data_IF_569593566215
#
_entry.id   IF_569593566215
#
_cell.length_a   1.000
_cell.length_b   1.000
_cell.length_c   1.000
_cell.angle_alpha   90.00
_cell.angle_beta   90.00
_cell.angle_gamma   90.00
#
_symmetry.space_group_name_H-M   'P 1'
#
loop_
_entity.id
_entity.type
_entity.pdbx_description
1 polymer ?
#
# COMPACT_ATOMS: atom_id res chain seq x y z
N UNK A 1 2.33 -4.30 13.79
CA UNK A 1 2.60 -3.97 11.98
C UNK A 1 1.73 -3.98 11.15
N UNK A 2 2.09 -2.66 10.29
CA UNK A 2 1.52 -3.07 8.95
C UNK A 2 0.98 -3.71 8.33
N UNK A 3 1.08 -4.98 8.49
CA UNK A 3 1.07 -5.97 7.86
C UNK A 3 0.05 -5.85 6.73
N UNK A 4 -0.52 -5.12 6.50
CA UNK A 4 -1.40 -4.79 5.14
C UNK A 4 -0.91 -3.76 3.82
N UNK A 5 0.43 -2.64 4.39
CA UNK A 5 0.59 -2.07 3.74
C UNK A 5 1.48 -2.65 3.08
N UNK A 6 1.59 -2.71 1.14
CA UNK A 6 2.18 -3.42 0.62
C UNK A 6 3.73 -2.42 -0.27
N UNK A 7 5.05 -2.80 -0.01
CA UNK A 7 5.47 -2.51 -1.26
C UNK A 7 5.07 -1.91 -2.67
N UNK A 8 5.45 -0.99 -3.18
CA UNK A 8 4.37 -1.04 -4.63
C UNK A 8 5.87 -0.19 -5.41
N UNK A 9 7.13 0.22 -5.35
CA UNK A 9 7.34 0.39 -5.75
C UNK A 9 8.28 -0.32 -6.82
N UNK A 10 8.81 -0.11 -8.11
CA UNK A 10 9.93 -0.56 -9.10
C UNK A 10 8.57 -2.02 -9.51
N UNK A 11 7.90 -2.19 -10.12
CA UNK A 11 6.77 -2.92 -10.51
C UNK A 11 6.53 -2.76 -11.99
N UNK A 12 6.75 -3.51 -12.80
CA UNK A 12 5.99 -3.44 -13.78
C UNK A 12 5.38 -4.46 -14.33
N UNK A 13 3.53 -3.95 -15.05
CA UNK A 13 3.28 -2.30 -14.76
C UNK A 13 3.62 -1.65 -13.43
N UNK A 14 3.86 -0.34 -13.24
CA UNK A 14 3.70 0.41 -12.09
C UNK A 14 2.38 0.44 -11.32
N UNK A 15 2.69 0.16 -10.03
CA UNK A 15 1.81 0.37 -9.24
C UNK A 15 0.30 1.36 -9.34
N UNK A 16 -0.56 0.70 -9.53
CA UNK A 16 -1.94 1.22 -9.92
C UNK A 16 -2.67 2.14 -8.70
N UNK A 17 -3.05 3.56 -8.82
CA UNK A 17 -3.62 4.47 -8.11
C UNK A 17 -4.36 3.86 -6.87
N UNK A 18 -5.39 2.97 -7.40
CA UNK A 18 -6.23 1.54 -6.32
C UNK A 18 -5.37 1.31 -5.22
N UNK A 19 -4.21 0.55 -5.63
CA UNK A 19 -2.83 0.09 -5.13
C UNK A 19 -2.54 1.40 -3.81
N UNK A 20 -2.39 1.94 -4.40
CA UNK A 20 -1.59 3.41 -3.66
C UNK A 20 -2.54 3.61 -2.78
N UNK A 21 -3.50 4.13 -2.82
CA UNK A 21 -4.87 4.53 -2.15
C UNK A 21 -5.32 3.58 -0.93
N UNK A 22 -5.09 2.22 -1.75
CA UNK A 22 -5.51 1.15 -0.75
C UNK A 22 -4.08 1.25 0.43
N UNK A 23 -3.24 1.40 0.28
CA UNK A 23 -1.76 1.18 1.43
C UNK A 23 -1.93 2.86 2.05
N UNK A 24 -2.71 4.04 1.29
CA UNK A 24 -2.75 4.95 2.30
C UNK A 24 -3.62 5.04 3.56
N UNK A 25 -4.88 4.52 3.08
CA UNK A 25 -6.21 3.94 3.66
C UNK A 25 -5.45 2.78 5.08
N UNK A 26 -4.39 2.50 4.55
CA UNK A 26 -4.56 1.23 6.36
C UNK A 26 -3.06 2.06 7.05
N UNK A 27 -2.23 3.03 6.43
CA UNK A 27 -1.39 4.01 7.13
C UNK A 27 -1.98 4.68 7.80
N UNK A 28 -3.06 5.37 7.49
CA UNK A 28 -4.02 6.57 7.91
C UNK A 28 -4.75 5.58 9.52
N UNK A 29 -5.32 4.38 8.85
CA UNK A 29 -6.34 3.42 10.25
C UNK A 29 -5.05 3.34 11.22
N UNK A 30 -3.72 3.23 10.75
CA UNK A 30 -2.82 2.04 11.77
C UNK A 30 -2.57 4.01 12.51
N UNK A 31 -2.03 4.85 11.80
CA UNK A 31 -1.91 6.80 12.24
C UNK A 31 -3.22 6.94 13.39
N UNK A 32 -4.03 6.56 12.96
CA UNK A 32 -5.24 7.17 13.64
C UNK A 32 -5.91 6.16 14.71
N UNK A 33 -5.36 4.69 14.62
CA UNK A 33 -6.25 4.00 15.65
C UNK A 33 -7.59 3.66 15.48
N UNK A 34 -8.28 4.15 14.94
CA UNK A 34 -9.80 3.84 14.28
C UNK A 34 -9.58 2.83 12.50
N UNK A 35 -10.04 2.14 12.26
CA UNK A 35 -10.46 1.07 10.96
C UNK A 35 -12.03 1.97 10.25
N UNK A 36 -12.73 2.63 11.17
CA UNK A 36 -14.02 3.39 10.62
C UNK A 36 -14.01 4.27 11.29
N UNK A 37 -14.03 5.93 10.97
CA UNK A 37 -13.73 6.98 11.42
C UNK A 37 -15.48 7.06 12.31
N UNK A 38 -15.90 8.00 13.22
CA UNK A 38 -16.84 8.44 13.43
C UNK A 38 -17.41 9.43 12.41
N UNK A 39 -18.96 9.58 11.99
CA UNK A 39 -19.68 10.30 10.90
C UNK A 39 -19.02 11.53 11.48
N UNK A 40 -18.15 12.35 12.55
CA UNK A 40 -17.73 13.73 12.14
C UNK A 40 -16.41 13.94 11.69
N UNK A 41 -15.99 12.47 11.56
CA UNK A 41 -14.65 13.05 11.70
C UNK A 41 -14.20 11.88 10.19
N UNK A 42 -15.34 11.70 9.29
CA UNK A 42 -15.23 11.06 8.44
C UNK A 42 -14.48 11.99 7.36
N UNK A 43 -14.92 13.35 7.10
CA UNK A 43 -14.29 13.78 6.16
C UNK A 43 -12.50 14.02 6.48
N UNK A 44 -12.62 14.59 7.95
CA UNK A 44 -11.18 14.49 7.95
C UNK A 44 -10.14 13.23 7.69
N UNK A 45 -10.72 12.26 7.85
CA UNK A 45 -10.25 11.14 7.86
C UNK A 45 -9.76 10.30 5.93
N UNK A 46 -10.87 10.92 5.01
CA UNK A 46 -10.72 10.41 3.86
C UNK A 46 -9.84 11.69 3.45
N UNK A 47 -9.84 12.65 3.50
CA UNK A 47 -8.91 13.97 3.32
C UNK A 47 -7.22 13.37 3.73
N UNK A 48 -7.40 12.92 5.04
CA UNK A 48 -5.85 12.29 5.38
C UNK A 48 -5.37 11.01 4.26
N UNK A 49 -6.57 10.27 3.67
CA UNK A 49 -6.34 9.07 2.65
C UNK A 49 -5.70 9.60 1.49
N UNK A 50 -6.53 10.47 0.75
CA UNK A 50 -6.20 10.91 -0.94
C UNK A 50 -5.13 12.26 -0.01
N UNK A 51 -4.67 12.46 0.74
CA UNK A 51 -3.37 13.63 0.87
C UNK A 51 -1.61 12.72 0.79
N UNK A 52 -1.89 11.70 1.55
CA UNK A 52 -0.94 10.64 1.87
C UNK A 52 -1.06 9.50 0.29
N UNK A 53 -2.09 9.54 -0.65
CA UNK A 53 -1.72 8.65 -1.66
C UNK A 53 -1.27 9.56 -2.70
N UNK A 54 -1.39 10.72 -2.27
CA UNK A 54 -0.71 11.56 -3.62
C UNK A 54 0.95 12.02 -3.35
N UNK A 55 1.18 11.89 -2.20
CA UNK A 55 2.34 12.15 -1.51
C UNK A 55 3.03 10.63 -2.02
N UNK A 56 2.77 9.30 -2.14
CA UNK A 56 3.17 8.04 -2.07
C UNK A 56 3.15 7.70 -3.06
N UNK A 57 2.06 8.14 -4.41
CA UNK A 57 2.26 8.19 -5.15
C UNK A 57 3.51 9.06 -6.04
N UNK A 58 3.59 10.52 -5.47
CA UNK A 58 4.63 11.20 -6.02
C UNK A 58 6.38 10.36 -5.56
N UNK A 59 6.13 9.94 -4.39
CA UNK A 59 7.82 9.39 -3.94
C UNK A 59 8.09 8.17 -5.01
N UNK A 60 6.82 6.89 -5.04
CA UNK A 60 6.78 5.96 -5.83
C UNK A 60 7.31 6.45 -7.31
N UNK A 61 6.62 7.13 -7.83
CA UNK A 61 7.25 7.55 -9.05
C UNK A 61 8.65 8.47 -9.44
N UNK A 62 9.08 9.23 -8.25
CA UNK A 62 10.60 9.59 -8.41
C UNK A 62 11.48 8.70 -7.59
N UNK A 63 11.21 7.64 -7.30
CA UNK A 63 12.25 6.49 -6.99
C UNK A 63 13.05 5.68 -8.31
N UNK A 64 14.62 6.50 -8.32
CA UNK A 64 14.84 5.53 -9.26
C UNK A 64 16.08 4.12 -8.90
N UNK A 65 16.06 2.97 -9.65
CA UNK A 65 16.79 1.64 -9.22
C UNK A 65 17.57 1.93 -10.71
N UNK A 66 18.54 0.62 -10.28
CA UNK A 66 19.16 -0.17 -10.79
C UNK A 66 18.22 -1.31 -11.04
N UNK A 67 17.75 -2.08 -9.96
CA UNK A 67 17.42 -2.94 -9.69
C UNK A 67 16.47 -3.58 -11.33
N UNK A 68 16.26 -5.06 -11.27
CA UNK A 68 15.36 -5.35 -12.05
C UNK A 68 13.68 -5.27 -11.86
N UNK A 69 12.45 -5.12 -13.00
CA UNK A 69 11.55 -4.81 -12.55
C UNK A 69 10.60 -5.83 -11.86
N UNK A 70 10.15 -5.59 -10.75
CA UNK A 70 9.09 -6.62 -10.01
C UNK A 70 7.99 -7.29 -10.60
N UNK A 71 7.53 -8.43 -10.85
CA UNK A 71 6.57 -9.08 -11.52
C UNK A 71 5.31 -9.01 -10.45
N UNK A 72 4.59 -8.77 -10.92
CA UNK A 72 3.15 -8.79 -9.55
C UNK A 72 2.75 -10.23 -9.55
N UNK A 73 2.84 -11.08 -10.52
CA UNK A 73 2.04 -12.74 -10.79
C UNK A 73 3.16 -13.70 -9.56
N UNK A 74 4.62 -12.91 -9.81
CA UNK A 74 5.38 -13.50 -9.04
C UNK A 74 5.42 -13.06 -7.34
N UNK A 75 5.24 -12.26 -6.85
CA UNK A 75 5.19 -11.35 -6.06
C UNK A 75 4.02 -12.66 -4.76
N UNK A 76 3.10 -12.57 -6.29
CA UNK A 76 1.79 -13.45 -5.20
C UNK A 76 1.87 -14.92 -5.16
N UNK A 77 2.78 -15.58 -5.97
CA UNK A 77 3.12 -16.66 -5.69
C UNK A 77 4.28 -17.04 -4.79
N UNK A 78 4.93 -16.06 -4.76
CA UNK A 78 5.83 -16.45 -3.42
C UNK A 78 5.26 -15.82 -2.28
N UNK A 79 4.43 -14.77 -2.12
CA UNK A 79 3.05 -14.73 -1.10
C UNK A 79 2.84 -15.64 -0.60
N UNK A 80 2.17 -16.80 -1.88
CA UNK A 80 1.27 -18.11 -1.17
C UNK A 80 2.15 -19.23 -0.83
N UNK A 81 3.60 -18.79 -1.18
CA UNK A 81 4.27 -20.46 -0.97
C UNK A 81 5.00 -20.07 0.26
N UNK A 82 5.32 -18.55 0.94
CA UNK A 82 5.35 -18.05 2.63
C UNK A 82 4.36 -18.46 3.05
N UNK A 83 2.76 -18.45 2.74
CA UNK A 83 1.67 -18.72 3.52
C UNK A 83 2.04 -20.64 3.76
N UNK A 84 1.86 -21.13 2.32
CA UNK A 84 1.97 -22.37 3.07
C UNK A 84 2.72 -23.21 3.98
N UNK A 85 4.00 -23.02 3.60
CA UNK A 85 5.10 -23.36 4.55
C UNK A 85 5.04 -22.97 5.95
N UNK A 86 4.32 -22.06 6.10
CA UNK A 86 3.73 -21.19 7.88
C UNK A 86 2.76 -22.41 8.31
N UNK A 87 1.67 -22.47 7.05
CA UNK A 87 0.29 -23.42 7.78
C UNK A 87 1.05 -24.94 7.47
N UNK A 88 2.09 -25.01 7.30
CA UNK A 88 2.30 -26.55 6.62
C UNK A 88 3.10 -26.92 8.43
#
# INVERSE_FOLDING_TARGET
>A
MCRNIKTLANFEPPATDDEVRASALQFVRKLSGTTRPSRANEQAFERAVDEVAVAARRLIQSLETSAAPRNRDEEVRKARERSEKRFA
#
